data_IF_295766563796
#
_entry.id   IF_295766563796
#
_cell.length_a   1.000
_cell.length_b   1.000
_cell.length_c   1.000
_cell.angle_alpha   90.00
_cell.angle_beta   90.00
_cell.angle_gamma   90.00
#
_symmetry.space_group_name_H-M   'P 1'
#
loop_
_entity.id
_entity.type
_entity.pdbx_description
1 polymer ?
#
# COMPACT_ATOMS: atom_id res chain seq x y z
N UNK A 1 13.11 -27.50 -4.94
CA UNK A 1 12.34 -26.45 -5.57
C UNK A 1 11.62 -26.45 -5.34
N UNK A 2 10.48 -25.75 -4.66
CA UNK A 2 9.41 -25.56 -3.91
C UNK A 2 8.60 -25.42 -5.52
N UNK A 3 7.17 -25.60 -5.12
CA UNK A 3 6.08 -24.92 -6.45
C UNK A 3 5.81 -23.92 -6.37
N UNK A 4 5.86 -22.90 -7.49
CA UNK A 4 5.67 -21.34 -7.84
C UNK A 4 4.06 -21.40 -7.64
N UNK A 5 4.09 -20.42 -6.57
CA UNK A 5 2.04 -20.15 -6.08
C UNK A 5 1.63 -19.21 -7.84
N UNK A 6 0.47 -19.78 -8.61
CA UNK A 6 0.24 -18.70 -9.60
C UNK A 6 -0.44 -17.85 -8.99
N UNK A 7 -0.02 -16.45 -10.01
CA UNK A 7 -0.85 -14.98 -9.63
C UNK A 7 -2.21 -15.63 -8.42
N UNK A 8 -2.80 -15.96 -9.36
CA UNK A 8 -4.82 -15.73 -8.64
C UNK A 8 -4.63 -16.36 -7.50
N UNK A 9 -4.24 -17.27 -7.45
CA UNK A 9 -3.94 -18.08 -5.80
C UNK A 9 -3.62 -16.92 -5.01
N UNK A 10 -2.07 -16.61 -5.44
CA UNK A 10 -1.59 -15.29 -4.56
C UNK A 10 -2.54 -14.63 -3.97
N UNK A 11 -3.06 -14.05 -4.64
CA UNK A 11 -3.79 -13.05 -4.60
C UNK A 11 -5.05 -13.09 -4.20
N UNK A 12 -5.67 -14.54 -4.09
CA UNK A 12 -6.86 -15.33 -3.16
C UNK A 12 -6.26 -15.24 -1.65
N UNK A 13 -5.17 -15.83 -1.53
CA UNK A 13 -4.44 -15.85 -0.30
C UNK A 13 -4.37 -14.49 0.72
N UNK A 14 -3.88 -13.25 -0.47
CA UNK A 14 -4.01 -12.34 -0.04
C UNK A 14 -5.22 -11.67 0.41
N UNK A 15 -6.35 -11.82 -0.03
CA UNK A 15 -7.57 -11.32 -0.26
C UNK A 15 -8.37 -11.98 1.30
N UNK A 16 -8.41 -13.35 1.50
CA UNK A 16 -8.15 -13.93 2.54
C UNK A 16 -7.95 -13.40 3.47
N UNK A 17 -6.55 -13.20 3.51
CA UNK A 17 -5.93 -12.33 4.95
C UNK A 17 -6.12 -11.30 5.36
N UNK A 18 -7.15 -10.74 4.79
CA UNK A 18 -7.40 -9.27 4.54
C UNK A 18 -8.95 -9.44 5.23
N UNK A 19 -9.56 -10.22 4.67
CA UNK A 19 -11.21 -10.22 5.30
C UNK A 19 -10.97 -10.52 6.20
N UNK A 20 -10.20 -11.84 7.19
CA UNK A 20 -9.95 -12.45 8.03
C UNK A 20 -9.27 -11.46 9.31
N UNK A 21 -8.61 -10.05 8.89
CA UNK A 21 -8.15 -9.32 9.62
C UNK A 21 -6.88 -9.48 10.29
N UNK A 22 -6.62 -10.84 9.29
CA UNK A 22 -5.77 -11.47 10.13
C UNK A 22 -3.81 -10.57 9.64
N UNK A 23 -3.96 -9.09 9.50
CA UNK A 23 -2.84 -8.00 9.18
C UNK A 23 -2.49 -7.05 10.03
N UNK A 24 -1.49 -6.70 10.17
CA UNK A 24 -0.83 -5.36 11.18
C UNK A 24 -2.26 -4.67 11.15
N UNK A 25 -2.35 -4.35 12.80
CA UNK A 25 -3.55 -3.40 12.70
C UNK A 25 -4.05 -2.19 12.54
N UNK A 26 -2.76 -1.40 12.35
CA UNK A 26 -2.79 -0.22 11.50
C UNK A 26 -2.70 -0.17 9.57
N UNK A 27 -2.81 -1.19 9.12
CA UNK A 27 -3.10 -1.36 7.70
C UNK A 27 -3.92 -2.21 7.33
N UNK A 28 -5.06 -2.17 6.14
CA UNK A 28 -5.84 -3.00 5.62
C UNK A 28 -6.00 -3.23 4.51
N UNK A 29 -6.53 -4.22 3.50
CA UNK A 29 -6.31 -4.18 2.09
C UNK A 29 -7.83 -4.92 1.76
N UNK A 30 -8.56 -4.26 0.58
CA UNK A 30 -9.46 -5.36 0.17
C UNK A 30 -9.96 -4.78 -1.62
N UNK A 31 -10.27 -5.77 -2.24
CA UNK A 31 -10.83 -5.85 -3.59
C UNK A 31 -11.52 -4.38 -3.73
N UNK A 32 -11.42 -3.16 -4.76
CA UNK A 32 -12.06 -2.24 -5.17
C UNK A 32 -13.12 -3.01 -5.65
N UNK A 33 -13.36 -3.93 -6.39
CA UNK A 33 -14.63 -4.26 -6.64
C UNK A 33 -14.88 -5.81 -6.55
N UNK A 34 -15.71 -6.43 -5.65
CA UNK A 34 -15.62 -7.43 -5.50
C UNK A 34 -16.16 -8.36 -6.39
N UNK A 35 -16.33 -7.96 -7.53
CA UNK A 35 -16.57 -8.50 -8.88
C UNK A 35 -15.74 -8.79 -9.78
N UNK A 36 -14.42 -8.29 -9.80
CA UNK A 36 -13.26 -8.26 -10.27
C UNK A 36 -12.60 -9.56 -10.29
N UNK A 37 -13.14 -10.70 -11.13
CA UNK A 37 -12.63 -11.95 -11.09
C UNK A 37 -10.86 -12.01 -11.04
N UNK A 38 -10.20 -10.90 -11.90
CA UNK A 38 -8.96 -10.70 -12.33
C UNK A 38 -8.12 -10.39 -10.99
N UNK A 39 -8.49 -9.52 -9.70
CA UNK A 39 -7.94 -9.07 -8.48
C UNK A 39 -7.18 -8.27 -8.70
N UNK A 40 -7.43 -7.43 -9.69
CA UNK A 40 -6.55 -6.39 -10.13
C UNK A 40 -6.28 -4.96 -9.61
N UNK A 41 -7.49 -4.75 -8.93
CA UNK A 41 -7.61 -3.44 -8.09
C UNK A 41 -7.88 -3.38 -7.04
N UNK A 42 -7.40 -3.08 -5.95
CA UNK A 42 -7.08 -3.01 -4.47
C UNK A 42 -7.51 -1.68 -3.86
N UNK A 43 -8.15 -1.64 -3.09
CA UNK A 43 -7.94 -0.66 -2.19
C UNK A 43 -7.18 -0.97 -0.54
N UNK A 44 -6.58 -0.18 -0.19
CA UNK A 44 -5.35 -0.31 1.09
C UNK A 44 -5.72 0.99 1.81
N UNK A 45 -5.55 0.73 2.99
CA UNK A 45 -6.30 1.65 4.22
C UNK A 45 -4.69 1.82 5.40
N UNK A 46 -4.01 2.88 5.46
CA UNK A 46 -3.21 3.41 6.40
C UNK A 46 -3.37 3.94 7.48
N UNK A 47 -3.66 3.63 8.70
CA UNK A 47 -3.38 4.02 9.91
C UNK A 47 -2.27 5.09 10.44
N UNK A 48 -2.38 6.70 10.40
CA UNK A 48 -1.16 7.04 10.38
C UNK A 48 -0.25 6.79 11.59
N UNK A 49 0.83 6.97 11.68
CA UNK A 49 1.67 6.57 12.46
C UNK A 49 1.72 7.84 13.98
N UNK A 50 1.50 7.06 15.64
CA UNK A 50 1.12 7.70 16.60
C UNK A 50 2.51 9.05 16.80
N UNK A 51 2.05 9.99 17.31
CA UNK A 51 3.37 11.09 17.18
C UNK A 51 4.40 11.85 16.24
N UNK A 52 3.03 11.55 15.29
CA UNK A 52 3.53 12.34 14.03
C UNK A 52 2.39 13.48 13.44
N UNK A 53 3.10 13.94 12.73
CA UNK A 53 1.61 15.19 12.00
C UNK A 53 0.35 14.30 11.05
N UNK A 54 0.89 12.52 11.11
CA UNK A 54 -0.26 11.85 10.40
C UNK A 54 -0.85 10.95 11.60
N UNK A 55 -0.83 11.06 13.08
CA UNK A 55 -1.64 10.87 13.94
C UNK A 55 -3.18 11.05 13.98
N UNK A 56 -3.87 10.13 14.22
CA UNK A 56 -5.37 10.21 13.50
C UNK A 56 -5.76 10.17 12.53
N UNK A 57 -4.78 10.09 11.40
CA UNK A 57 -5.59 10.15 10.07
C UNK A 57 -5.76 8.82 9.89
N UNK A 58 -6.58 8.59 8.25
CA UNK A 58 -6.37 7.66 7.78
C UNK A 58 -6.31 8.19 6.13
N UNK A 59 -5.33 7.45 5.81
CA UNK A 59 -5.19 7.25 4.70
C UNK A 59 -5.27 6.07 3.73
N UNK A 60 -6.05 6.72 2.42
CA UNK A 60 -6.47 5.44 1.34
C UNK A 60 -5.71 5.48 0.36
N UNK A 61 -5.48 4.51 0.16
CA UNK A 61 -4.37 3.81 -0.98
C UNK A 61 -4.69 2.86 -2.38
N UNK A 62 -5.13 3.41 -3.69
CA UNK A 62 -5.30 2.40 -4.68
C UNK A 62 -4.15 1.57 -5.02
N UNK A 63 -4.03 -0.16 -5.10
CA UNK A 63 -3.24 -0.56 -5.41
C UNK A 63 -3.78 -1.39 -6.92
N UNK A 64 -2.54 -1.59 -8.02
CA UNK A 64 -2.96 -1.70 -8.98
C UNK A 64 -2.22 -3.45 -9.26
N UNK A 65 -2.63 -4.72 -8.89
CA UNK A 65 -1.77 -5.59 -9.17
C UNK A 65 -1.52 -6.34 -10.41
N UNK A 66 -1.08 -5.86 -11.24
CA UNK A 66 -0.69 -6.06 -12.68
C UNK A 66 -0.56 -7.77 -13.03
N UNK A 67 -0.43 -8.20 -14.64
CA UNK A 67 -0.45 -8.95 -14.98
C UNK A 67 0.66 -10.11 -14.44
N UNK A 68 2.02 -9.52 -14.30
CA UNK A 68 3.25 -10.09 -14.01
C UNK A 68 3.02 -10.14 -11.73
N UNK A 69 2.30 -9.93 -11.23
CA UNK A 69 2.58 -9.66 -10.20
C UNK A 69 2.21 -11.20 -9.45
N UNK A 70 2.94 -12.08 -8.72
CA UNK A 70 3.57 -11.19 -7.55
C UNK A 70 5.48 -11.24 -8.37
N UNK A 71 5.68 -11.59 -9.53
CA UNK A 71 6.94 -11.13 -9.70
C UNK A 71 7.60 -10.08 -9.91
N UNK A 72 6.44 -9.11 -10.66
CA UNK A 72 6.56 -7.55 -10.69
C UNK A 72 6.35 -7.39 -9.62
N UNK A 73 6.68 -5.78 -8.59
CA UNK A 73 5.86 -5.31 -7.95
C UNK A 73 4.46 -4.56 -8.56
N UNK A 74 3.19 -4.20 -7.55
CA UNK A 74 2.38 -3.80 -7.86
C UNK A 74 2.23 -2.08 -7.94
N UNK A 75 1.53 -1.14 -8.93
CA UNK A 75 1.27 -0.09 -9.01
C UNK A 75 0.82 0.22 -7.34
N UNK A 76 1.18 1.74 -7.01
CA UNK A 76 0.81 2.39 -5.78
C UNK A 76 0.55 3.41 -6.02
N UNK A 77 -0.66 4.16 -5.53
CA UNK A 77 -1.47 5.49 -5.84
C UNK A 77 -2.26 5.91 -4.27
N UNK A 78 -1.59 7.03 -3.93
CA UNK A 78 -2.61 7.57 -2.80
C UNK A 78 -3.70 8.20 -3.46
N UNK A 79 -4.79 7.78 -2.63
CA UNK A 79 -6.31 8.69 -3.14
C UNK A 79 -6.58 9.77 -2.29
N UNK A 80 -6.11 9.61 -0.98
CA UNK A 80 -5.50 10.37 -0.26
C UNK A 80 -4.06 11.58 0.14
N UNK A 81 -4.66 12.67 0.11
CA UNK A 81 -4.16 14.18 -0.40
C UNK A 81 -2.87 13.44 0.95
N UNK A 82 -1.71 13.41 0.54
CA UNK A 82 -0.20 13.19 1.86
C UNK A 82 0.69 14.04 1.36
N UNK A 83 1.63 14.77 1.63
CA UNK A 83 2.63 15.66 1.73
C UNK A 83 4.08 14.30 2.12
N UNK A 84 4.35 13.43 1.12
CA UNK A 84 5.58 12.28 1.98
C UNK A 84 6.69 12.84 0.50
N UNK A 85 7.82 12.15 0.35
CA UNK A 85 8.85 12.29 -0.39
C UNK A 85 8.53 11.05 -1.27
N UNK A 86 8.27 10.47 -0.79
CA UNK A 86 7.89 9.45 -2.31
C UNK A 86 6.63 8.81 -3.27
N UNK A 87 5.85 10.25 -2.91
CA UNK A 87 4.77 10.61 -3.46
C UNK A 87 4.34 11.38 -4.45
N UNK A 88 4.24 11.72 -5.72
CA UNK A 88 4.15 12.24 -6.64
C UNK A 88 2.96 13.36 -6.00
N UNK A 89 3.26 14.72 -5.76
CA UNK A 89 2.17 16.05 -5.41
C UNK A 89 1.19 16.04 -6.17
N UNK A 90 1.30 15.63 -7.47
CA UNK A 90 0.30 16.04 -8.51
C UNK A 90 -1.15 14.96 -8.71
N UNK A 91 -0.52 14.17 -8.71
CA UNK A 91 -1.14 12.60 -8.90
C UNK A 91 -0.99 11.50 -7.69
N UNK A 92 -0.77 11.80 -6.76
CA UNK A 92 -0.62 10.97 -5.85
C UNK A 92 0.22 9.34 -6.00
N UNK A 93 0.93 9.06 -7.12
CA UNK A 93 1.60 8.23 -7.39
C UNK A 93 3.13 7.84 -6.48
N UNK A 94 3.29 6.81 -6.19
CA UNK A 94 4.57 5.99 -5.39
C UNK A 94 5.52 5.96 -6.39
N UNK A 95 6.69 6.55 -6.02
CA UNK A 95 7.75 6.53 -6.38
C UNK A 95 8.57 5.24 -5.96
N UNK A 96 8.43 4.30 -6.83
CA UNK A 96 8.89 2.32 -6.60
C UNK A 96 10.56 2.88 -6.09
N UNK A 97 11.48 3.95 -6.72
CA UNK A 97 12.53 4.24 -6.32
C UNK A 97 13.33 4.37 -5.12
N UNK A 98 11.95 5.07 -4.47
CA UNK A 98 12.41 6.00 -3.03
C UNK A 98 11.75 4.95 -1.63
N UNK A 99 10.96 3.74 -2.09
CA UNK A 99 10.47 2.71 -1.05
C UNK A 99 11.37 1.72 -1.62
N UNK A 100 12.23 1.13 -0.52
CA UNK A 100 13.38 0.33 -0.72
C UNK A 100 12.39 -1.13 -0.80
N UNK A 101 11.24 -1.41 -0.40
CA UNK A 101 10.69 -2.70 -0.58
C UNK A 101 10.23 -2.84 -2.07
N UNK A 102 10.05 -1.59 -2.68
CA UNK A 102 9.48 -1.88 -4.54
C UNK A 102 10.84 -1.79 -4.79
N UNK A 103 11.78 -1.01 -4.98
CA UNK A 103 13.30 -0.69 -5.59
C UNK A 103 13.45 -2.38 -5.96
N UNK A 104 13.52 -3.00 -4.66
CA UNK A 104 13.97 -3.72 -4.48
C UNK A 104 13.23 -5.26 -4.30
N UNK A 105 11.92 -5.14 -5.40
CA UNK A 105 11.12 -6.03 -5.15
C UNK A 105 11.26 -7.33 -5.27
N UNK A 106 10.79 -8.34 -4.04
CA UNK A 106 10.92 -9.64 -4.25
C UNK A 106 9.57 -10.47 -4.38
N UNK A 107 9.37 -11.28 -4.70
CA UNK A 107 7.80 -12.25 -4.62
C UNK A 107 7.48 -12.55 -3.61
N UNK A 108 8.36 -12.90 -2.40
CA UNK A 108 7.49 -13.13 -1.21
C UNK A 108 7.38 -12.03 -0.67
N UNK A 109 6.94 -10.37 -0.78
CA UNK A 109 6.42 -9.64 -0.64
C UNK A 109 5.28 -9.38 -0.98
N UNK A 110 4.02 -8.45 0.29
CA UNK A 110 3.05 -8.78 -0.49
C UNK A 110 2.06 -7.15 -0.61
N UNK A 111 1.09 -7.21 -0.62
CA UNK A 111 0.62 -5.21 -0.39
C UNK A 111 0.10 -4.89 1.00
N UNK A 112 0.32 -6.24 2.12
CA UNK A 112 0.49 -5.79 3.33
C UNK A 112 1.80 -5.42 3.38
N UNK A 113 2.95 -5.63 3.16
CA UNK A 113 4.80 -5.42 3.42
C UNK A 113 4.75 -4.06 3.04
N UNK A 114 4.52 -3.85 1.82
CA UNK A 114 3.79 -2.64 1.04
C UNK A 114 3.36 -0.77 1.87
N UNK A 115 2.21 -1.65 2.53
CA UNK A 115 1.56 -1.09 3.52
C UNK A 115 2.19 -0.58 4.65
N UNK A 116 2.69 -1.46 5.51
CA UNK A 116 3.81 -1.36 6.20
C UNK A 116 5.06 -0.58 6.47
N UNK A 117 5.21 -0.72 5.23
CA UNK A 117 6.62 0.11 4.62
C UNK A 117 6.61 1.33 4.51
N UNK A 118 5.00 2.01 3.88
CA UNK A 118 4.36 2.94 3.88
C UNK A 118 4.39 3.56 5.25
N UNK A 119 3.97 3.05 6.11
CA UNK A 119 3.69 3.51 7.13
C UNK A 119 4.92 3.79 8.21
N UNK A 120 6.06 2.81 8.12
CA UNK A 120 7.16 2.76 8.06
C UNK A 120 7.95 4.18 8.27
N UNK A 121 7.65 4.10 6.56
CA UNK A 121 8.46 6.03 6.16
C UNK A 121 7.51 6.66 6.39
N UNK A 122 6.40 7.04 6.73
CA UNK A 122 5.73 8.06 7.25
C UNK A 122 6.44 8.10 8.52
N UNK A 123 6.55 7.34 9.73
CA UNK A 123 6.96 7.34 11.17
C UNK A 123 8.75 7.81 10.86
N UNK A 124 9.40 8.09 9.74
CA UNK A 124 10.94 8.92 9.75
C UNK A 124 10.95 9.92 10.42
N UNK A 125 12.25 10.19 10.88
CA UNK A 125 12.02 11.26 11.93
C UNK A 125 11.86 12.49 11.16
N UNK A 126 12.83 12.63 9.65
CA UNK A 126 12.43 13.56 8.55
C UNK A 126 11.13 14.02 7.83
N UNK A 127 10.07 12.76 7.89
CA UNK A 127 9.12 12.90 7.74
C UNK A 127 7.96 13.18 8.40
N UNK A 128 7.58 12.38 9.65
CA UNK A 128 6.98 12.90 10.34
C UNK A 128 6.62 13.89 11.39
N UNK A 129 6.76 15.29 10.81
CA UNK A 129 7.49 16.46 11.05
C UNK A 129 6.63 17.22 9.86
N UNK A 130 6.18 16.68 8.08
CA UNK A 130 6.10 17.20 7.62
C UNK A 130 4.71 18.08 7.34
N UNK A 131 4.40 19.46 6.87
CA UNK A 131 3.85 19.91 7.06
C UNK A 131 2.56 19.38 5.86
N UNK A 132 1.24 18.59 6.20
CA UNK A 132 0.63 17.76 5.67
C UNK A 132 -0.76 19.02 5.19
N UNK A 133 -1.34 18.38 3.99
CA UNK A 133 -2.53 19.36 3.50
C UNK A 133 -3.58 18.56 4.57
N UNK A 134 -4.58 19.30 4.54
CA UNK A 134 -6.16 18.94 4.64
C UNK A 134 -6.54 17.77 5.04
N UNK A 135 -6.93 17.47 6.13
CA UNK A 135 -7.82 16.14 6.16
C UNK A 135 -9.13 16.08 5.42
N UNK A 136 -8.92 14.51 4.94
CA UNK A 136 -10.47 14.42 3.80
C UNK A 136 -9.89 15.04 2.63
N UNK A 137 -8.55 15.69 2.46
CA UNK A 137 -8.40 16.13 0.60
C UNK A 137 -8.04 14.78 0.01
N UNK A 138 -8.06 15.00 -1.13
CA UNK A 138 -7.92 13.59 -2.11
C UNK A 138 -7.19 14.13 -3.66
N UNK A 139 -6.51 13.16 -4.15
CA UNK A 139 -5.90 13.65 -5.38
C UNK A 139 -6.40 13.44 -6.88
#
# INVERSE_FOLDING_TARGET
>A
MGAKVPRNFRLLEELEKGEKGLGAEACSYGLDNGDDLLMSDWNGTILGPPHSVHENRIYSVSIHCGPNYPDAPPEIKFTSKINLPCVNAQNGKVDASKLPCLAQWKRDFTMETILIELRRYMALPQNKKLPQPPEGSTF
#
